data_IF_497848070853
#
_entry.id   IF_497848070853
#
_cell.length_a   1.000
_cell.length_b   1.000
_cell.length_c   1.000
_cell.angle_alpha   90.00
_cell.angle_beta   90.00
_cell.angle_gamma   90.00
#
_symmetry.space_group_name_H-M   'P 1'
#
loop_
_entity.id
_entity.type
_entity.pdbx_description
1 polymer ?
#
# COMPACT_ATOMS: atom_id res chain seq x y z
N UNK A 1 38.04 41.19 -14.68
CA UNK A 1 37.21 40.23 -15.34
C UNK A 1 37.44 38.85 -13.98
N UNK A 2 36.78 38.41 -13.18
CA UNK A 2 37.15 37.70 -11.96
C UNK A 2 36.42 37.97 -10.96
N UNK A 3 35.53 36.75 -10.93
CA UNK A 3 35.17 35.91 -9.43
C UNK A 3 33.95 35.32 -9.55
N UNK A 4 34.02 33.99 -9.35
CA UNK A 4 33.29 32.91 -8.95
C UNK A 4 32.27 33.35 -7.74
N UNK A 5 31.38 32.57 -7.61
CA UNK A 5 30.51 32.26 -6.50
C UNK A 5 30.84 30.89 -5.84
N UNK A 6 31.86 30.37 -4.65
CA UNK A 6 31.97 29.23 -3.87
C UNK A 6 30.90 28.38 -3.82
N UNK A 7 30.51 27.06 -4.45
CA UNK A 7 29.42 25.96 -4.10
C UNK A 7 29.41 26.06 -2.80
N UNK A 8 28.73 26.00 -2.14
CA UNK A 8 28.24 25.30 -0.49
C UNK A 8 28.02 23.78 -0.64
N UNK A 9 28.47 22.70 0.59
CA UNK A 9 28.22 22.02 0.98
C UNK A 9 27.38 21.81 1.77
N UNK A 10 25.54 21.00 1.07
CA UNK A 10 24.57 21.15 1.88
C UNK A 10 24.32 19.44 2.26
N UNK A 11 24.77 19.70 3.34
CA UNK A 11 24.57 18.56 4.64
C UNK A 11 23.83 17.62 4.24
N UNK A 12 24.42 15.99 4.30
CA UNK A 12 23.77 14.96 4.61
C UNK A 12 23.48 14.91 5.95
N UNK A 13 22.28 15.40 5.58
CA UNK A 13 20.84 14.79 6.81
C UNK A 13 20.39 13.68 6.15
N UNK A 14 21.10 12.19 7.14
CA UNK A 14 20.76 10.76 7.09
C UNK A 14 19.29 10.57 7.49
N UNK A 15 18.58 11.33 7.01
CA UNK A 15 17.05 11.29 7.43
C UNK A 15 16.82 9.42 7.59
N UNK A 16 16.10 8.75 8.10
CA UNK A 16 15.24 8.22 8.09
C UNK A 16 13.96 8.13 7.01
N UNK A 17 14.20 7.51 5.64
CA UNK A 17 13.73 7.38 4.99
C UNK A 17 12.02 7.07 4.90
N UNK A 18 11.11 7.80 5.94
CA UNK A 18 10.01 7.33 6.09
C UNK A 18 9.16 6.49 5.09
N UNK A 19 9.72 5.72 4.74
CA UNK A 19 8.88 4.58 3.37
C UNK A 19 7.49 4.96 3.66
N UNK A 20 7.46 6.11 2.45
CA UNK A 20 5.94 6.28 2.62
C UNK A 20 4.99 5.18 2.23
N UNK A 21 4.39 4.97 3.33
CA UNK A 21 3.21 4.26 3.17
C UNK A 21 2.52 3.78 2.41
N UNK A 22 3.24 2.33 1.75
CA UNK A 22 2.31 1.96 0.49
C UNK A 22 0.68 1.76 0.35
N UNK A 23 0.14 2.49 -0.37
CA UNK A 23 -1.80 2.15 -0.73
C UNK A 23 -1.77 0.89 -0.78
N UNK A 24 -2.69 0.46 0.56
CA UNK A 24 -3.08 -1.26 0.61
C UNK A 24 -4.61 -1.16 -0.66
N UNK A 25 -5.01 -2.46 -0.95
CA UNK A 25 -6.04 -2.51 -2.14
C UNK A 25 -6.94 -3.34 -1.20
N UNK A 26 -7.93 -3.10 -1.95
CA UNK A 26 -9.45 -4.16 -1.36
C UNK A 26 -9.08 -5.44 -1.15
N UNK A 27 -9.41 -5.90 -0.05
CA UNK A 27 -9.32 -7.29 -0.58
C UNK A 27 -10.55 -8.07 -1.46
N UNK A 28 -11.07 -7.60 -1.65
CA UNK A 28 -13.06 -8.35 -2.28
C UNK A 28 -13.34 -8.94 -2.10
N UNK A 29 -13.12 -9.71 -0.42
CA UNK A 29 -13.72 -11.00 0.11
C UNK A 29 -14.87 -10.57 1.19
N UNK A 30 -14.87 -9.50 1.96
CA UNK A 30 -15.15 -8.85 3.02
C UNK A 30 -16.68 -8.38 2.50
N UNK A 31 -17.80 -8.07 3.63
CA UNK A 31 -19.01 -7.88 3.18
C UNK A 31 -19.05 -6.48 2.20
N UNK A 32 -18.08 -5.33 3.34
CA UNK A 32 -18.34 -3.94 2.50
C UNK A 32 -17.59 -3.97 0.84
N UNK A 33 -16.85 -5.03 0.65
CA UNK A 33 -16.54 -5.08 -1.15
C UNK A 33 -17.68 -5.92 -1.88
N UNK A 34 -17.87 -7.06 -1.13
CA UNK A 34 -19.02 -7.51 -2.56
C UNK A 34 -20.11 -6.77 -2.13
N UNK A 35 -20.70 -5.65 -1.52
CA UNK A 35 -21.60 -5.18 -1.24
C UNK A 35 -21.83 -4.34 -2.46
N UNK A 36 -23.24 -3.78 -3.05
CA UNK A 36 -23.24 -3.23 -4.49
C UNK A 36 -23.37 -1.20 -4.09
N UNK A 37 -23.18 -0.40 -5.10
CA UNK A 37 -23.04 0.94 -4.32
C UNK A 37 -24.28 1.57 -3.95
N UNK A 38 -24.30 2.32 -2.62
CA UNK A 38 -25.88 2.14 -2.39
C UNK A 38 -26.16 3.21 -2.79
N UNK A 39 -25.46 3.82 -3.97
CA UNK A 39 -26.12 5.34 -4.56
C UNK A 39 -26.52 6.68 -4.03
N UNK A 40 -26.95 6.15 -2.63
CA UNK A 40 -27.28 7.42 -2.27
C UNK A 40 -26.82 8.73 -0.95
N UNK A 41 -25.50 8.01 -0.76
CA UNK A 41 -24.17 8.09 0.30
C UNK A 41 -23.68 9.60 -0.62
N UNK A 42 -22.83 10.54 -0.07
CA UNK A 42 -21.99 11.43 -0.87
C UNK A 42 -21.25 11.07 -1.81
N UNK A 43 -20.43 10.22 -1.70
CA UNK A 43 -19.34 9.81 -2.58
C UNK A 43 -20.25 9.11 -3.88
N UNK A 44 -21.55 8.44 -3.58
CA UNK A 44 -22.38 7.58 -4.78
C UNK A 44 -22.30 8.81 -5.62
N UNK A 45 -23.20 10.35 -4.50
CA UNK A 45 -23.91 11.70 -5.53
C UNK A 45 -22.34 11.74 -6.37
N UNK A 46 -21.68 11.93 -6.02
CA UNK A 46 -20.19 13.22 -6.57
C UNK A 46 -20.16 11.60 -8.02
N UNK A 47 -20.22 10.30 -8.46
CA UNK A 47 -19.62 9.23 -9.34
C UNK A 47 -20.34 9.64 -10.54
N UNK A 48 -19.89 9.75 -11.16
CA UNK A 48 -20.47 10.31 -13.10
C UNK A 48 -21.26 9.19 -13.35
N UNK A 49 -21.70 8.13 -12.61
CA UNK A 49 -23.22 7.05 -13.14
C UNK A 49 -23.90 7.36 -12.62
N UNK A 50 -23.83 8.01 -11.54
CA UNK A 50 -25.23 8.41 -10.72
C UNK A 50 -25.23 9.76 -11.08
N UNK A 51 -25.06 10.27 -12.42
CA UNK A 51 -24.99 11.69 -12.46
C UNK A 51 -24.25 13.09 -11.49
N UNK A 52 -23.07 12.54 -11.02
CA UNK A 52 -22.18 13.63 -10.25
C UNK A 52 -21.30 14.14 -10.95
N UNK A 53 -20.82 14.92 -10.50
CA UNK A 53 -19.14 15.83 -11.29
C UNK A 53 -18.25 14.95 -11.38
N UNK A 54 -17.88 14.24 -10.37
CA UNK A 54 -16.97 13.01 -10.47
C UNK A 54 -15.32 13.70 -9.59
N UNK A 55 -15.45 14.75 -8.94
CA UNK A 55 -14.51 15.70 -8.26
C UNK A 55 -13.75 14.48 -7.19
N UNK A 56 -14.43 14.17 -6.30
CA UNK A 56 -13.76 13.71 -5.18
C UNK A 56 -13.34 12.26 -5.49
N UNK A 57 -13.49 11.39 -6.46
CA UNK A 57 -12.70 10.35 -6.73
C UNK A 57 -12.90 8.95 -5.21
N UNK A 58 -13.96 9.13 -4.26
CA UNK A 58 -14.03 8.21 -3.66
C UNK A 58 -14.63 7.05 -4.03
N UNK A 59 -14.44 5.85 -3.41
CA UNK A 59 -15.51 4.86 -2.77
C UNK A 59 -16.88 5.16 -2.48
N UNK A 60 -17.88 4.63 -2.53
CA UNK A 60 -19.19 4.11 -1.76
C UNK A 60 -18.50 4.37 -0.24
N UNK A 61 -19.23 4.70 0.68
CA UNK A 61 -18.83 5.02 2.57
C UNK A 61 -19.16 3.79 2.66
N UNK A 62 -20.44 2.94 2.01
CA UNK A 62 -20.77 1.59 2.67
C UNK A 62 -19.97 0.24 2.34
N UNK A 63 -18.94 0.67 1.65
CA UNK A 63 -18.09 0.25 0.65
C UNK A 63 -16.43 0.45 1.06
N UNK A 64 -16.14 0.51 2.49
CA UNK A 64 -14.61 0.97 2.99
C UNK A 64 -14.26 -0.28 3.54
N UNK A 65 -13.20 -1.08 2.95
CA UNK A 65 -12.60 -2.47 2.85
C UNK A 65 -12.31 -2.24 4.34
N UNK A 66 -12.93 -3.73 5.35
CA UNK A 66 -12.23 -3.90 6.61
C UNK A 66 -11.22 -4.06 6.57
N UNK A 67 -10.33 -4.77 5.58
CA UNK A 67 -9.33 -5.56 6.21
C UNK A 67 -8.58 -5.36 4.57
N UNK A 68 -7.98 -4.02 4.58
CA UNK A 68 -7.20 -4.13 2.91
C UNK A 68 -6.04 -4.69 2.92
N UNK A 69 -5.85 -4.89 2.03
CA UNK A 69 -4.19 -6.15 1.98
C UNK A 69 -3.57 -5.40 1.14
N UNK A 70 -1.97 -6.15 1.35
CA UNK A 70 -0.95 -5.47 0.24
C UNK A 70 -1.07 -5.63 -1.40
N UNK A 71 -0.72 -5.00 -2.21
CA UNK A 71 -1.08 -4.92 -3.31
C UNK A 71 -0.51 -5.97 -4.01
N UNK A 72 -0.69 -6.87 -5.22
CA UNK A 72 -0.27 -8.20 -5.69
C UNK A 72 1.54 -7.41 -6.30
N UNK A 73 1.80 -6.65 -6.58
CA UNK A 73 3.08 -5.48 -6.87
C UNK A 73 3.93 -5.63 -5.52
N UNK A 74 3.13 -5.89 -4.57
CA UNK A 74 4.15 -5.58 -3.30
C UNK A 74 5.23 -6.76 -3.35
N UNK A 75 6.89 -6.75 -3.42
CA UNK A 75 7.53 -7.62 -3.13
C UNK A 75 8.32 -7.53 -1.63
N UNK A 76 9.10 -8.25 -1.33
CA UNK A 76 10.30 -7.93 -0.21
C UNK A 76 11.93 -7.37 -0.46
N UNK A 77 11.54 -6.57 0.18
CA UNK A 77 13.06 -5.57 0.20
C UNK A 77 14.09 -6.30 0.12
N UNK A 78 14.02 -7.59 1.07
CA UNK A 78 15.88 -8.03 0.84
C UNK A 78 15.65 -8.98 -0.50
N UNK A 79 15.03 -10.11 -0.88
CA UNK A 79 15.09 -10.66 -1.81
C UNK A 79 14.22 -10.23 -3.10
N UNK A 80 13.58 -9.14 -3.14
CA UNK A 80 13.00 -8.82 -4.58
C UNK A 80 11.46 -9.50 -5.23
N UNK A 81 11.41 -10.30 -3.96
CA UNK A 81 10.66 -11.43 -5.00
C UNK A 81 8.80 -11.00 -4.26
N UNK A 82 7.86 -11.56 -4.47
CA UNK A 82 6.54 -11.64 -4.09
C UNK A 82 6.26 -12.54 -3.19
N UNK A 83 5.48 -13.45 -2.13
CA UNK A 83 4.70 -14.19 -1.56
C UNK A 83 4.58 -15.30 -2.16
N UNK A 84 5.54 -16.20 -1.63
CA UNK A 84 5.16 -17.18 -2.30
C UNK A 84 4.54 -18.23 -1.26
N UNK A 85 3.61 -18.02 -0.44
CA UNK A 85 2.86 -18.75 0.15
C UNK A 85 1.87 -20.06 -0.17
N UNK A 86 1.12 -19.50 -1.41
CA UNK A 86 0.18 -20.72 -1.72
C UNK A 86 1.03 -21.74 -2.30
N UNK A 87 2.45 -21.62 -2.51
CA UNK A 87 3.37 -22.74 -3.28
C UNK A 87 3.92 -23.67 -2.32
N UNK A 88 3.64 -23.57 -0.71
CA UNK A 88 4.16 -24.33 0.16
C UNK A 88 2.97 -25.16 1.33
N UNK A 89 2.51 -26.06 0.96
CA UNK A 89 2.26 -27.08 1.90
C UNK A 89 2.08 -26.24 3.56
N UNK A 90 3.47 -26.54 3.76
CA UNK A 90 4.00 -26.47 5.13
C UNK A 90 3.64 -25.42 6.05
N UNK A 91 3.00 -25.14 7.04
CA UNK A 91 2.58 -23.84 8.04
C UNK A 91 4.04 -23.33 7.84
N UNK A 92 4.79 -23.36 8.54
CA UNK A 92 6.08 -23.28 9.17
C UNK A 92 6.93 -22.16 8.00
N UNK A 93 7.14 -22.97 6.65
CA UNK A 93 7.53 -22.46 5.63
C UNK A 93 6.18 -20.99 4.84
N UNK A 94 4.85 -21.66 4.58
CA UNK A 94 4.08 -20.53 4.45
C UNK A 94 3.98 -19.01 5.13
N UNK A 95 4.38 -19.19 6.67
CA UNK A 95 4.56 -18.38 7.41
C UNK A 95 6.18 -17.76 7.12
N UNK A 96 6.79 -18.04 6.67
CA UNK A 96 8.38 -17.81 6.23
C UNK A 96 8.67 -17.15 5.02
N UNK A 97 7.60 -17.26 4.14
CA UNK A 97 7.50 -17.22 2.72
C UNK A 97 6.65 -16.10 2.53
N UNK A 98 5.68 -15.87 3.13
CA UNK A 98 4.80 -14.72 3.08
C UNK A 98 4.92 -13.22 3.42
N UNK A 99 4.16 -12.26 2.91
CA UNK A 99 4.90 -10.79 2.81
C UNK A 99 4.14 -9.92 4.11
N UNK A 100 5.18 -9.61 4.84
CA UNK A 100 5.09 -9.09 6.11
C UNK A 100 5.39 -7.63 6.14
N UNK A 101 4.24 -6.57 6.54
CA UNK A 101 4.50 -5.16 6.12
C UNK A 101 4.63 -4.60 8.13
N UNK A 102 5.93 -3.71 8.65
CA UNK A 102 5.88 -3.53 9.71
C UNK A 102 5.19 -1.93 9.70
N UNK A 103 4.53 -2.01 10.90
CA UNK A 103 3.32 -1.06 11.17
C UNK A 103 4.25 0.52 11.53
N UNK A 104 5.43 0.21 11.94
CA UNK A 104 6.51 1.09 12.57
C UNK A 104 7.45 1.81 11.30
N UNK A 105 8.16 0.77 10.38
CA UNK A 105 9.00 1.56 9.39
C UNK A 105 8.30 1.27 7.62
N UNK A 106 7.23 0.70 7.89
CA UNK A 106 5.93 0.41 6.46
C UNK A 106 7.28 -0.44 5.61
N UNK A 107 8.30 -1.06 5.65
CA UNK A 107 9.40 -2.21 5.38
C UNK A 107 7.90 -3.02 4.99
N UNK A 108 8.44 -3.49 3.16
CA UNK A 108 7.42 -5.10 3.66
C UNK A 108 8.70 -6.53 3.23
N UNK A 109 8.47 -7.46 4.13
CA UNK A 109 9.34 -8.68 3.63
C UNK A 109 9.13 -9.89 4.20
N UNK A 110 9.41 -10.67 3.73
CA UNK A 110 9.93 -12.24 4.09
C UNK A 110 9.72 -12.20 5.97
N UNK A 111 9.71 -12.69 6.57
CA UNK A 111 10.33 -13.45 7.90
C UNK A 111 11.52 -14.07 8.05
N UNK A 112 11.75 -15.27 7.12
CA UNK A 112 12.74 -15.89 6.86
C UNK A 112 14.04 -14.87 6.26
N UNK A 113 13.64 -13.93 5.08
CA UNK A 113 14.80 -12.68 5.05
C UNK A 113 15.02 -11.73 6.21
N UNK A 114 14.29 -11.61 7.34
CA UNK A 114 14.71 -11.08 8.33
C UNK A 114 16.01 -11.90 9.23
N UNK A 115 16.95 -11.09 8.65
CA UNK A 115 18.28 -11.56 9.83
C UNK A 115 18.27 -11.08 11.07
#
# INVERSE_FOLDING_TARGET
MGSSPSAAPGSTAGGVKLSARRRRTRCRKCEACTRKECGECHFCKDMKKFGGPGRMKQSCIMRQCIAPVLPHTAVCLVCGEAGKEDTVENEEDKFNMMLMECSICNEILHPACLK
#
